data_IF_226729169228
#
_entry.id   IF_226729169228
#
_cell.length_a   1.000
_cell.length_b   1.000
_cell.length_c   1.000
_cell.angle_alpha   90.00
_cell.angle_beta   90.00
_cell.angle_gamma   90.00
#
_symmetry.space_group_name_H-M   'P 1'
#
loop_
_entity.id
_entity.type
_entity.pdbx_description
1 polymer ?
#
# COMPACT_ATOMS: atom_id res chain seq x y z
N UNK A 1 34.79 3.72 -1.91
CA UNK A 1 33.99 4.51 -2.62
C UNK A 1 32.68 4.30 -2.49
N UNK A 2 31.98 2.91 -3.21
CA UNK A 2 30.77 2.26 -3.17
C UNK A 2 29.61 2.36 -2.12
N UNK A 3 30.28 2.39 -0.59
CA UNK A 3 29.45 2.56 0.65
C UNK A 3 29.03 3.96 0.86
N UNK A 4 29.54 5.01 0.27
CA UNK A 4 29.59 6.46 0.36
C UNK A 4 28.91 6.75 -0.96
N UNK A 5 28.69 6.40 -2.07
CA UNK A 5 27.68 6.61 -2.83
C UNK A 5 26.25 6.21 -2.60
N UNK A 6 26.10 4.48 -2.27
CA UNK A 6 25.02 3.96 -1.45
C UNK A 6 24.29 5.07 -0.82
N UNK A 7 25.22 5.40 0.08
CA UNK A 7 25.12 6.72 1.37
C UNK A 7 24.06 7.82 0.97
N UNK A 8 25.02 8.55 -0.04
CA UNK A 8 24.07 9.48 -0.61
C UNK A 8 23.51 9.26 -1.45
N UNK A 9 23.22 8.29 -2.31
CA UNK A 9 21.94 7.97 -2.91
C UNK A 9 20.68 7.65 -2.50
N UNK A 10 20.60 7.01 -1.36
CA UNK A 10 20.18 6.38 0.09
C UNK A 10 19.37 8.12 0.63
N UNK A 11 20.18 9.00 0.97
CA UNK A 11 19.92 10.43 1.54
C UNK A 11 19.13 10.92 0.60
N UNK A 12 19.24 11.08 -0.51
CA UNK A 12 18.46 12.04 -2.21
C UNK A 12 17.02 10.78 -2.27
N UNK A 13 17.65 9.81 -2.26
CA UNK A 13 16.03 9.47 -2.25
C UNK A 13 14.86 9.50 -0.94
N UNK A 14 15.13 9.50 0.11
CA UNK A 14 14.47 9.97 1.34
C UNK A 14 14.09 11.36 1.45
N UNK A 15 14.76 11.95 0.85
CA UNK A 15 15.04 13.43 1.14
C UNK A 15 13.72 13.66 -0.18
N UNK A 16 13.88 13.00 -1.44
CA UNK A 16 12.70 13.65 -2.82
C UNK A 16 11.57 12.48 -2.31
N UNK A 17 11.59 11.39 -1.29
CA UNK A 17 10.11 10.87 -1.05
C UNK A 17 9.91 11.45 0.32
N UNK A 18 10.08 11.98 0.63
CA UNK A 18 9.95 12.86 1.96
C UNK A 18 8.78 14.15 1.33
N UNK A 19 9.67 14.91 0.52
CA UNK A 19 9.33 16.44 -0.34
C UNK A 19 7.99 16.12 -1.05
N UNK A 20 8.19 14.29 -2.03
CA UNK A 20 6.91 14.42 -2.74
C UNK A 20 5.44 13.68 -1.44
N UNK A 21 5.66 12.97 -0.40
CA UNK A 21 4.77 12.92 0.48
C UNK A 21 4.14 14.31 0.80
N UNK A 22 4.78 15.45 1.62
CA UNK A 22 4.34 16.15 1.98
C UNK A 22 3.37 17.15 0.86
N UNK A 23 3.76 16.90 -0.57
CA UNK A 23 3.17 17.92 -1.42
C UNK A 23 1.98 17.11 -1.91
N UNK A 24 1.79 15.56 -1.68
CA UNK A 24 0.73 14.88 -2.14
C UNK A 24 0.10 14.94 -0.80
N UNK A 25 -0.38 15.06 0.46
CA UNK A 25 -0.53 15.08 1.65
C UNK A 25 -1.27 17.06 1.55
N UNK A 26 0.26 17.91 1.03
CA UNK A 26 -1.01 19.07 1.06
C UNK A 26 -1.84 19.16 -0.12
N UNK A 27 -1.69 18.55 -0.98
CA UNK A 27 -2.99 18.86 -2.05
C UNK A 27 -4.07 17.64 -1.60
N UNK A 28 -3.85 17.02 -0.78
CA UNK A 28 -5.09 16.43 -0.19
C UNK A 28 -6.21 17.33 0.75
N UNK A 29 -5.26 17.90 0.89
CA UNK A 29 -5.92 19.16 1.75
C UNK A 29 -6.30 20.58 1.20
N UNK A 30 -5.54 20.92 0.23
CA UNK A 30 -5.74 22.35 -0.12
C UNK A 30 -6.68 22.46 -1.71
N UNK A 31 -6.73 21.30 -1.99
CA UNK A 31 -7.86 20.66 -3.04
C UNK A 31 -9.22 20.84 -2.45
N UNK A 32 -9.55 20.47 -1.55
CA UNK A 32 -10.91 20.75 -0.68
C UNK A 32 -11.26 22.14 -0.36
N UNK A 33 -10.51 22.59 0.27
CA UNK A 33 -10.28 24.30 1.05
C UNK A 33 -10.22 25.27 -0.46
N UNK A 34 -9.63 25.27 -1.53
CA UNK A 34 -9.84 25.59 -2.26
C UNK A 34 -11.08 25.50 -3.12
N UNK A 35 -11.34 24.65 -3.68
CA UNK A 35 -12.07 23.68 -5.09
C UNK A 35 -13.93 24.09 -4.27
N UNK A 36 -13.73 23.38 -3.31
CA UNK A 36 -15.16 22.89 -2.50
C UNK A 36 -15.80 23.60 -2.21
N UNK A 37 -15.52 25.08 -1.43
CA UNK A 37 -16.51 25.78 -1.20
C UNK A 37 -17.19 25.51 -0.58
N UNK A 38 -16.94 24.81 0.74
CA UNK A 38 -17.38 24.44 1.68
C UNK A 38 -16.90 24.66 2.99
N UNK A 39 -17.37 25.09 4.19
CA UNK A 39 -17.05 25.54 5.66
C UNK A 39 -16.45 24.44 6.20
N UNK A 40 -15.20 23.59 5.79
CA UNK A 40 -14.78 22.41 6.80
C UNK A 40 -14.42 22.83 8.10
N UNK A 41 -15.25 22.42 9.40
CA UNK A 41 -14.77 22.15 10.43
C UNK A 41 -13.59 21.99 10.68
N UNK A 42 -12.01 22.78 11.26
CA UNK A 42 -11.31 22.80 11.57
C UNK A 42 -10.84 21.11 12.13
N UNK A 43 -11.70 20.52 13.40
CA UNK A 43 -11.06 19.51 13.89
C UNK A 43 -11.68 18.17 12.44
N UNK A 44 -12.82 18.47 11.90
CA UNK A 44 -12.74 17.21 10.59
C UNK A 44 -11.16 17.18 9.32
N UNK A 45 -10.87 18.66 9.14
CA UNK A 45 -9.93 18.78 8.29
C UNK A 45 -8.53 18.10 9.19
N UNK A 46 -8.53 18.17 10.27
CA UNK A 46 -7.26 17.51 10.93
C UNK A 46 -7.38 15.55 11.17
N UNK A 47 -8.84 15.47 11.63
CA UNK A 47 -8.89 14.10 11.54
C UNK A 47 -8.89 13.07 10.11
N UNK A 48 -9.00 13.88 8.94
CA UNK A 48 -9.28 13.26 7.42
C UNK A 48 -7.76 13.59 6.89
N UNK A 49 -6.73 14.71 7.63
CA UNK A 49 -5.59 14.88 7.32
C UNK A 49 -4.71 13.50 7.58
N UNK A 50 -4.88 13.29 8.85
CA UNK A 50 -4.42 12.32 9.41
C UNK A 50 -4.25 10.70 8.80
N UNK A 51 -5.93 10.60 8.70
CA UNK A 51 -6.35 9.53 8.56
C UNK A 51 -5.41 9.12 6.90
N UNK A 52 -5.58 10.39 5.74
CA UNK A 52 -4.93 10.03 4.26
C UNK A 52 -3.29 9.78 4.65
N UNK A 53 -3.15 10.63 5.36
CA UNK A 53 -1.50 10.32 5.51
C UNK A 53 -0.31 8.91 5.99
N UNK A 54 -1.35 8.17 6.55
CA UNK A 54 -1.09 6.57 6.66
C UNK A 54 -1.08 5.56 5.48
N UNK A 55 -2.11 6.28 4.89
CA UNK A 55 -1.66 4.87 3.32
C UNK A 55 -0.71 5.59 2.51
N UNK A 56 -0.44 7.02 2.52
CA UNK A 56 0.56 7.60 1.86
C UNK A 56 1.45 7.49 2.47
N UNK A 57 2.15 7.79 3.33
CA UNK A 57 3.46 6.99 3.89
C UNK A 57 3.44 5.70 3.96
N UNK A 58 2.97 4.79 3.95
CA UNK A 58 3.19 3.53 3.60
C UNK A 58 3.31 3.09 2.07
N UNK A 59 2.58 4.12 0.95
CA UNK A 59 3.12 4.09 -0.25
C UNK A 59 4.62 4.36 -0.67
N UNK A 60 4.88 5.30 0.32
CA UNK A 60 5.90 6.24 -0.32
C UNK A 60 7.33 5.41 0.56
N UNK A 61 6.95 4.63 1.97
CA UNK A 61 7.47 3.83 2.12
C UNK A 61 8.18 2.31 1.44
N UNK A 62 7.12 2.17 0.71
CA UNK A 62 7.33 0.74 -0.12
C UNK A 62 7.85 1.33 -1.39
N UNK A 63 7.90 2.28 -1.64
CA UNK A 63 8.18 2.99 -3.35
C UNK A 63 10.03 2.88 -2.73
N UNK A 64 10.23 3.33 -1.43
CA UNK A 64 11.58 3.64 -0.91
C UNK A 64 12.32 2.27 -1.06
N UNK A 65 11.58 1.38 -0.52
CA UNK A 65 12.06 -0.08 -0.54
C UNK A 65 12.20 -0.58 -1.89
N UNK A 66 11.16 -0.65 -2.66
CA UNK A 66 11.31 -1.29 -4.42
C UNK A 66 12.65 -0.60 -4.27
N UNK A 67 12.39 0.75 -4.50
CA UNK A 67 13.68 1.53 -5.43
C UNK A 67 15.32 1.36 -5.16
N UNK A 68 15.32 1.07 -3.62
CA UNK A 68 16.66 0.96 -3.38
C UNK A 68 17.10 -0.43 -3.47
N UNK A 69 16.14 -1.21 -3.68
CA UNK A 69 16.18 -2.98 -3.82
C UNK A 69 16.69 -2.79 -5.57
N UNK A 70 16.05 -2.19 -6.66
CA UNK A 70 16.13 -2.21 -7.71
C UNK A 70 17.50 -1.05 -8.06
N UNK A 71 18.16 -0.41 -7.21
CA UNK A 71 19.50 0.40 -7.58
C UNK A 71 20.38 -0.57 -6.95
N UNK A 72 20.28 -1.12 -5.73
CA UNK A 72 21.67 -2.13 -5.17
C UNK A 72 21.75 -3.39 -6.33
N UNK A 73 20.55 -4.06 -6.87
CA UNK A 73 20.35 -4.72 -8.25
C UNK A 73 21.13 -4.64 -9.23
N UNK A 74 21.05 -3.14 -9.69
CA UNK A 74 21.78 -2.76 -10.62
C UNK A 74 23.57 -2.29 -10.61
N UNK A 75 23.45 -2.11 -8.94
CA UNK A 75 24.74 -1.82 -9.00
C UNK A 75 25.43 -3.46 -8.50
N UNK A 76 25.17 -4.53 -9.24
CA UNK A 76 25.09 -5.83 -8.52
C UNK A 76 26.11 -6.33 -7.49
N UNK A 77 25.43 -5.18 -6.66
CA UNK A 77 25.57 -5.28 -5.12
C UNK A 77 24.61 -6.18 -4.33
N UNK A 78 24.96 -7.35 -3.74
CA UNK A 78 24.42 -7.93 -2.83
C UNK A 78 23.33 -7.10 -1.70
N UNK A 79 21.96 -7.20 -1.82
CA UNK A 79 21.46 -6.92 -0.54
C UNK A 79 21.67 -6.89 0.60
N UNK A 80 21.59 -5.80 1.60
CA UNK A 80 22.14 -5.97 3.22
C UNK A 80 20.82 -6.81 3.71
N UNK A 81 21.25 -7.16 4.92
CA UNK A 81 20.34 -8.35 5.92
C UNK A 81 18.94 -7.57 6.01
N UNK A 82 19.09 -6.16 6.39
CA UNK A 82 18.09 -5.80 6.88
C UNK A 82 17.19 -4.83 5.29
N UNK A 83 17.28 -5.08 4.50
CA UNK A 83 16.44 -4.72 2.80
C UNK A 83 16.22 -5.91 2.89
N UNK A 84 16.59 -7.14 2.45
CA UNK A 84 16.24 -8.16 2.64
C UNK A 84 15.05 -8.46 3.16
N UNK A 85 14.83 -8.16 4.61
CA UNK A 85 14.44 -8.13 5.50
C UNK A 85 12.75 -7.46 4.92
N UNK A 86 13.05 -5.99 4.34
CA UNK A 86 12.35 -5.45 4.74
C UNK A 86 11.21 -5.77 3.09
N UNK A 87 12.15 -6.33 2.10
CA UNK A 87 11.58 -6.24 0.73
C UNK A 87 10.99 -7.92 0.59
N UNK A 88 11.14 -8.71 1.66
CA UNK A 88 10.46 -9.61 2.48
C UNK A 88 9.09 -9.49 2.96
N UNK A 89 9.32 -8.88 4.07
CA UNK A 89 7.99 -8.74 5.30
C UNK A 89 7.17 -7.67 4.84
N UNK A 90 7.60 -6.56 3.97
CA UNK A 90 7.03 -5.31 3.56
C UNK A 90 5.38 -5.61 2.80
N UNK A 91 5.52 -6.28 1.68
CA UNK A 91 4.28 -7.02 1.00
C UNK A 91 3.36 -7.42 1.83
N UNK A 92 3.48 -8.33 3.04
CA UNK A 92 2.54 -9.08 3.51
C UNK A 92 2.50 -8.65 4.78
N UNK A 93 2.96 -7.81 5.69
CA UNK A 93 2.66 -6.81 6.38
C UNK A 93 1.49 -5.82 5.80
N UNK A 94 1.47 -4.73 4.49
CA UNK A 94 1.22 -4.54 4.13
C UNK A 94 -0.63 -5.10 3.59
N UNK A 95 -0.48 -5.75 2.94
CA UNK A 95 -1.91 -6.65 3.16
C UNK A 95 -2.37 -6.97 4.09
N UNK A 96 -1.76 -7.72 5.36
CA UNK A 96 -2.52 -7.95 6.16
C UNK A 96 -3.32 -6.54 6.99
N UNK A 97 -2.52 -5.48 7.14
CA UNK A 97 -2.93 -4.31 7.52
C UNK A 97 -4.18 -3.81 6.53
N UNK A 98 -3.81 -4.04 4.76
CA UNK A 98 -4.89 -3.50 3.92
C UNK A 98 -6.19 -4.28 4.22
N UNK A 99 -6.26 -5.66 4.42
CA UNK A 99 -7.11 -6.51 4.85
C UNK A 99 -7.84 -5.86 5.88
N UNK A 100 -6.87 -5.83 7.39
CA UNK A 100 -7.32 -5.39 8.12
C UNK A 100 -8.02 -4.25 8.18
N UNK A 101 -8.11 -2.89 7.70
CA UNK A 101 -8.51 -1.83 7.41
C UNK A 101 -9.56 -1.63 6.23
N UNK A 102 -9.69 -2.19 5.14
CA UNK A 102 -10.90 -2.26 4.62
C UNK A 102 -11.70 -3.22 4.94
N UNK A 103 -11.48 -3.95 6.12
CA UNK A 103 -12.56 -4.68 6.83
C UNK A 103 -13.28 -3.83 7.96
N UNK A 104 -13.04 -2.79 8.56
CA UNK A 104 -13.97 -1.69 9.14
C UNK A 104 -14.89 -1.29 8.56
N UNK A 105 -14.80 -0.81 7.15
CA UNK A 105 -15.60 -0.40 6.06
C UNK A 105 -17.04 -1.10 5.88
N UNK A 106 -16.87 -2.42 5.89
CA UNK A 106 -17.92 -3.04 6.91
C UNK A 106 -18.90 -2.94 7.71
N UNK A 107 -17.97 -2.55 8.65
CA UNK A 107 -19.35 -2.42 9.90
C UNK A 107 -20.07 -0.89 9.80
N UNK A 108 -19.84 -0.57 8.74
CA UNK A 108 -21.27 0.57 8.46
C UNK A 108 -22.52 0.16 8.12
N UNK A 109 -22.76 -1.52 7.97
CA UNK A 109 -24.29 -2.10 7.85
C UNK A 109 -25.00 -1.77 9.20
N UNK A 110 -24.22 -1.90 10.51
CA UNK A 110 -25.17 -1.65 11.83
C UNK A 110 -25.49 -0.40 12.27
N UNK A 111 -24.76 0.81 10.94
CA UNK A 111 -25.71 2.18 11.15
C UNK A 111 -26.95 2.27 10.70
N UNK A 112 -27.46 1.11 9.93
CA UNK A 112 -28.92 0.73 9.39
C UNK A 112 -30.05 0.33 10.17
N UNK A 113 -31.49 0.75 9.48
CA UNK A 113 -32.28 0.47 9.85
C UNK A 113 -32.63 -0.84 9.52
N UNK A 114 -31.69 -1.97 9.97
CA UNK A 114 -32.21 -3.41 9.57
C UNK A 114 -32.32 -4.03 11.30
N UNK A 115 -32.81 -5.48 11.00
CA UNK A 115 -33.25 -6.33 12.07
C UNK A 115 -31.50 -6.85 12.57
N UNK A 116 -31.55 -7.55 13.44
CA UNK A 116 -30.31 -8.20 13.31
C UNK A 116 -29.78 -9.01 13.22
N UNK A 117 -30.76 -10.24 12.49
CA UNK A 117 -30.57 -11.04 11.42
C UNK A 117 -30.00 -10.27 10.02
N UNK A 118 -30.77 -9.83 9.64
CA UNK A 118 -30.55 -8.69 8.19
C UNK A 118 -28.59 -7.97 8.11
N UNK A 119 -28.62 -6.99 9.53
CA UNK A 119 -27.24 -6.69 9.62
C UNK A 119 -25.98 -8.05 10.09
N UNK A 120 -26.54 -8.51 10.39
CA UNK A 120 -25.75 -9.98 10.47
C UNK A 120 -25.08 -10.21 9.03
N UNK A 121 -26.27 -10.56 8.34
CA UNK A 121 -26.06 -11.18 7.28
C UNK A 121 -25.69 -10.01 5.78
N UNK A 122 -26.17 -9.03 6.39
CA UNK A 122 -25.47 -7.58 5.42
C UNK A 122 -23.81 -8.01 5.53
N UNK A 123 -23.46 -7.86 7.30
CA UNK A 123 -22.04 -7.45 7.22
C UNK A 123 -21.22 -9.43 6.79
N UNK A 124 -21.96 -10.02 6.76
CA UNK A 124 -20.99 -11.11 6.30
C UNK A 124 -21.03 -11.01 4.68
N UNK A 125 -22.07 -10.33 3.96
CA UNK A 125 -21.78 -10.41 2.86
C UNK A 125 -20.81 -9.19 2.39
N UNK A 126 -20.65 -8.48 3.14
CA UNK A 126 -19.67 -6.80 2.69
C UNK A 126 -18.22 -7.25 3.84
N UNK A 127 -18.01 -8.28 4.59
CA UNK A 127 -16.90 -9.18 4.50
C UNK A 127 -16.43 -10.39 3.53
N UNK A 128 -17.13 -11.15 2.80
CA UNK A 128 -16.73 -11.51 1.49
C UNK A 128 -15.60 -11.41 0.89
N UNK A 129 -15.50 -9.97 0.49
CA UNK A 129 -13.81 -9.80 -0.47
C UNK A 129 -12.66 -9.46 0.32
N UNK A 130 -12.98 -9.74 1.56
CA UNK A 130 -11.85 -9.23 2.51
C UNK A 130 -11.56 -10.40 3.07
N UNK A 131 -12.81 -11.80 2.87
CA UNK A 131 -12.12 -13.21 3.85
C UNK A 131 -11.22 -13.52 2.63
N UNK A 132 -11.98 -12.72 0.82
CA UNK A 132 -11.14 -13.70 -0.13
C UNK A 132 -9.56 -13.00 -0.34
N UNK A 133 -9.60 -11.93 -0.03
CA UNK A 133 -7.92 -11.23 -0.20
C UNK A 133 -7.39 -11.97 0.86
N UNK A 134 -7.65 -11.99 2.43
CA UNK A 134 -7.30 -12.89 3.41
C UNK A 134 -6.21 -14.22 2.71
N UNK A 135 -7.61 -15.08 2.10
CA UNK A 135 -7.15 -16.04 2.00
C UNK A 135 -5.93 -16.08 1.10
N UNK A 136 -6.21 -15.45 0.15
CA UNK A 136 -5.26 -15.25 -1.01
C UNK A 136 -3.44 -14.67 -0.41
N UNK A 137 -4.19 -13.93 0.50
CA UNK A 137 -2.57 -13.86 0.95
C UNK A 137 -1.85 -14.64 2.13
N UNK A 138 -2.58 -15.70 2.31
CA UNK A 138 -2.39 -16.78 2.79
C UNK A 138 -1.71 -17.85 2.15
N UNK A 139 -2.61 -17.72 1.00
CA UNK A 139 -1.69 -18.73 -0.43
C UNK A 139 -0.49 -18.20 -0.71
N UNK A 140 -0.39 -16.91 -1.05
CA UNK A 140 0.98 -16.01 -1.35
C UNK A 140 1.93 -15.95 -0.07
N UNK A 141 1.47 -16.50 0.91
CA UNK A 141 3.00 -16.52 1.77
C UNK A 141 3.86 -17.63 0.99
N UNK A 142 3.26 -18.79 0.64
CA UNK A 142 3.67 -19.50 0.26
C UNK A 142 4.49 -19.55 -1.18
N UNK A 143 3.29 -18.78 -2.08
CA UNK A 143 3.44 -19.08 -3.40
C UNK A 143 3.55 -17.47 -3.89
N UNK A 144 4.68 -16.85 -3.95
CA UNK A 144 4.72 -15.27 -3.72
C UNK A 144 3.91 -14.66 -4.93
N UNK A 145 4.65 -15.69 -6.38
CA UNK A 145 3.77 -14.91 -7.34
C UNK A 145 2.29 -14.86 -7.58
N UNK A 146 1.55 -15.82 -6.81
CA UNK A 146 0.11 -15.39 -6.88
C UNK A 146 -0.23 -13.90 -6.02
N UNK A 147 0.54 -13.84 -4.87
CA UNK A 147 0.31 -12.04 -4.45
C UNK A 147 0.48 -11.27 -5.62
N UNK A 148 1.51 -11.50 -6.45
CA UNK A 148 1.93 -10.32 -7.14
C UNK A 148 0.60 -10.64 -8.22
N UNK A 149 0.18 -11.15 -8.79
CA UNK A 149 -0.77 -11.38 -9.71
C UNK A 149 -2.44 -10.96 -9.09
N UNK A 150 -2.72 -11.31 -8.14
CA UNK A 150 -3.63 -11.24 -7.15
C UNK A 150 -4.03 -9.75 -7.16
N UNK A 151 -3.23 -9.84 -6.20
CA UNK A 151 -3.06 -7.91 -5.69
C UNK A 151 -3.39 -7.35 -6.81
N UNK A 152 -2.30 -7.29 -8.05
CA UNK A 152 -1.92 -6.53 -9.10
C UNK A 152 -3.66 -6.71 -10.19
N UNK A 153 -3.87 -7.62 -9.85
CA UNK A 153 -5.51 -7.99 -10.51
C UNK A 153 -6.61 -6.86 -9.47
N UNK A 154 -6.09 -7.14 -8.50
CA UNK A 154 -7.38 -6.28 -7.67
C UNK A 154 -6.79 -4.89 -7.78
N UNK A 155 -5.61 -4.24 -7.98
CA UNK A 155 -5.86 -2.70 -8.05
C UNK A 155 -6.53 -2.13 -9.58
N UNK A 156 -6.12 -3.33 -10.62
CA UNK A 156 -6.93 -3.10 -11.97
C UNK A 156 -8.37 -2.76 -11.80
N UNK A 157 -8.75 -3.44 -11.18
CA UNK A 157 -10.35 -4.21 -10.71
C UNK A 157 -10.95 -2.87 -10.09
N UNK A 158 -10.03 -2.59 -9.01
CA UNK A 158 -10.76 -1.39 -8.46
C UNK A 158 -10.30 0.27 -9.12
N UNK A 159 -9.34 0.18 -9.66
CA UNK A 159 -9.06 1.27 -10.76
C UNK A 159 -10.64 1.96 -11.97
N UNK A 160 -10.62 0.69 -12.88
CA UNK A 160 -11.89 0.37 -13.44
C UNK A 160 -12.83 0.80 -13.08
N UNK A 161 -13.26 -0.03 -11.72
CA UNK A 161 -14.38 0.41 -10.90
C UNK A 161 -14.78 1.64 -10.31
N UNK A 162 -13.67 2.58 -9.89
CA UNK A 162 -13.65 3.93 -9.71
C UNK A 162 -13.74 4.65 -10.70
N UNK A 163 -13.27 4.11 -12.15
CA UNK A 163 -13.09 5.27 -13.20
C UNK A 163 -14.71 5.15 -13.65
N UNK A 164 -15.61 3.77 -13.13
CA UNK A 164 -16.81 3.35 -14.23
C UNK A 164 -18.04 4.46 -13.16
N UNK A 165 -17.94 4.48 -12.24
CA UNK A 165 -18.09 5.49 -11.16
C UNK A 165 -18.81 6.34 -10.95
N UNK A 166 -17.91 7.36 -12.15
CA UNK A 166 -17.46 8.43 -12.32
C UNK A 166 -16.98 9.51 -11.44
N UNK A 167 -16.13 8.73 -10.39
CA UNK A 167 -15.14 9.01 -9.63
C UNK A 167 -13.98 10.03 -10.85
N UNK A 168 -13.93 11.25 -10.71
CA UNK A 168 -13.16 11.83 -11.56
C UNK A 168 -11.75 12.28 -11.03
N UNK A 169 -10.58 11.92 -11.07
CA UNK A 169 -9.12 12.72 -10.51
C UNK A 169 -8.38 11.41 -10.87
N UNK A 170 -7.33 11.39 -11.60
CA UNK A 170 -6.26 10.91 -11.15
C UNK A 170 -5.54 10.62 -9.76
N UNK A 171 -5.59 11.50 -9.10
CA UNK A 171 -5.29 11.23 -8.29
C UNK A 171 -5.97 10.22 -7.19
N UNK A 172 -7.56 10.36 -7.01
CA UNK A 172 -8.20 9.97 -6.52
C UNK A 172 -8.16 8.06 -6.99
N UNK A 173 -7.91 7.53 -8.16
CA UNK A 173 -8.14 6.51 -8.54
C UNK A 173 -6.42 5.78 -7.96
N UNK A 174 -5.06 6.54 -8.23
CA UNK A 174 -4.19 6.81 -7.52
C UNK A 174 -4.03 6.12 -6.09
N UNK A 175 -4.42 7.16 -5.34
CA UNK A 175 -4.69 6.96 -3.87
C UNK A 175 -5.03 5.32 -3.34
N UNK A 176 -6.19 4.98 -3.80
CA UNK A 176 -7.19 3.60 -3.54
C UNK A 176 -6.33 2.55 -4.23
N UNK A 177 -5.69 2.65 -5.61
CA UNK A 177 -5.20 1.44 -6.29
C UNK A 177 -3.69 1.88 -5.81
N UNK A 178 -3.21 2.42 -5.71
CA UNK A 178 -1.40 2.59 -5.76
C UNK A 178 -1.20 1.75 -4.85
N UNK A 179 -1.44 1.59 -3.20
CA UNK A 179 -1.08 0.69 -2.38
C UNK A 179 -1.28 -0.82 -3.00
N UNK A 180 -2.78 -1.46 -3.70
CA UNK A 180 -2.39 -2.73 -4.08
C UNK A 180 -1.49 -2.84 -5.13
N UNK A 181 -1.44 -2.21 -5.92
CA UNK A 181 -0.29 -2.17 -7.02
C UNK A 181 1.20 -2.23 -6.63
N UNK A 182 1.61 -1.64 -5.42
CA UNK A 182 2.63 -1.49 -4.65
C UNK A 182 3.20 -3.01 -4.02
N UNK A 183 1.64 -3.45 -3.11
CA UNK A 183 1.94 -5.09 -2.71
C UNK A 183 2.38 -5.70 -3.67
N UNK A 184 1.32 -5.57 -5.23
CA UNK A 184 2.00 -6.98 -6.34
C UNK A 184 3.52 -6.68 -6.76
N UNK A 185 3.85 -5.46 -6.95
CA UNK A 185 5.47 -4.96 -7.19
C UNK A 185 6.25 -5.86 -6.13
N UNK A 186 6.03 -5.68 -4.96
CA UNK A 186 7.00 -6.16 -3.90
C UNK A 186 6.72 -7.40 -3.48
N UNK A 187 5.53 -8.14 -4.02
CA UNK A 187 5.32 -9.97 -3.98
C UNK A 187 6.26 -10.13 -5.51
N UNK A 188 6.56 -9.38 -6.46
CA UNK A 188 6.78 -9.66 -7.75
C UNK A 188 8.54 -9.61 -7.62
N UNK A 189 9.04 -8.28 -6.68
CA UNK A 189 10.25 -8.30 -6.24
C UNK A 189 10.89 -9.84 -5.40
N UNK A 190 9.91 -10.18 -4.55
CA UNK A 190 9.86 -11.52 -4.48
C UNK A 190 10.51 -12.80 -4.75
N UNK A 191 9.60 -12.69 -5.99
CA UNK A 191 9.50 -13.77 -6.88
C UNK A 191 10.57 -13.58 -7.45
N UNK A 192 11.43 -12.45 -7.90
CA UNK A 192 12.34 -11.94 -9.12
C UNK A 192 13.64 -12.22 -8.24
N UNK A 193 13.89 -11.85 -7.07
CA UNK A 193 14.92 -11.91 -6.27
C UNK A 193 15.32 -12.96 -5.09
N UNK A 194 14.27 -13.85 -5.63
CA UNK A 194 13.70 -14.78 -4.38
C UNK A 194 15.23 -15.35 -3.47
N UNK A 195 16.56 -15.63 -4.33
CA UNK A 195 17.44 -16.06 -4.29
C UNK A 195 18.48 -15.34 -3.11
N UNK A 196 18.36 -14.08 -3.39
CA UNK A 196 19.31 -12.97 -2.87
C UNK A 196 18.84 -12.99 -1.46
N UNK A 197 17.52 -12.35 -1.94
CA UNK A 197 16.51 -12.07 -0.57
C UNK A 197 17.24 -13.68 0.33
N UNK A 198 17.03 -14.86 0.12
CA UNK A 198 17.28 -15.84 0.94
C UNK A 198 18.67 -16.03 2.15
N UNK A 199 20.26 -15.33 0.89
CA UNK A 199 21.40 -15.75 1.24
C UNK A 199 21.18 -14.59 2.04
N UNK A 200 21.19 -13.03 1.70
CA UNK A 200 21.18 -11.98 2.44
C UNK A 200 20.14 -11.98 4.03
N UNK A 201 19.09 -12.74 4.31
CA UNK A 201 18.62 -12.76 5.39
C UNK A 201 19.32 -13.60 6.52
N UNK A 202 19.46 -14.44 5.87
CA UNK A 202 20.53 -15.54 6.61
C UNK A 202 22.20 -15.91 6.16
N UNK A 203 23.44 -14.64 6.58
CA UNK A 203 24.24 -14.72 5.93
C UNK A 203 24.90 -15.72 6.61
N UNK A 204 24.68 -16.52 8.19
CA UNK A 204 25.35 -17.09 8.55
C UNK A 204 25.02 -18.84 8.00
N UNK A 205 24.36 -18.85 6.91
CA UNK A 205 23.57 -20.02 6.73
C UNK A 205 24.27 -20.58 5.20
#
# INVERSE_FOLDING_TARGET
METVKILKFKQGLVTVLSVLFVLSLAGTIITPLVLGGEDFENWALLVNSLLIAIPLAVLYGLIGILIMAIYRHQQHEKFNSQLAKWIYWSPRICAIVLVAFMSLFALDVFEGDYTLGEMLLAFLMHMLPMIALAIVLVVAWRWEWVGAVIFGFAGIMISALTLSRGIQGVASILIISAPLFMIALLFGANVRWKQEIAISRHPNR
#
